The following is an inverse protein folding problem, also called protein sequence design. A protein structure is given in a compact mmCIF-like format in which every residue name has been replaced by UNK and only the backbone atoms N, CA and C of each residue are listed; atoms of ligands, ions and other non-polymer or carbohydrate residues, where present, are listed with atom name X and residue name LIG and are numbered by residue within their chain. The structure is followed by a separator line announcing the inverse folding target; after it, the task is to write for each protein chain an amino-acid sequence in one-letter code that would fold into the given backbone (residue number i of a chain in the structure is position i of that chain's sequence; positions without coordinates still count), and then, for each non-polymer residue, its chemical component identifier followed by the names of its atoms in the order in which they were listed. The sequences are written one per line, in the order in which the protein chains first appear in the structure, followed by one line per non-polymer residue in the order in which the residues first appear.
data_IF_630011709478
#
_entry.id   IF_630011709478
#
_cell.length_a   1.000
_cell.length_b   1.000
_cell.length_c   1.000
_cell.angle_alpha   90.00
_cell.angle_beta   90.00
_cell.angle_gamma   90.00
#
_symmetry.space_group_name_H-M   'P 1'
#
loop_
_entity.id
_entity.type
_entity.pdbx_description
1 polymer ?
#
# COMPACT_ATOMS: atom_id res chain seq x y z
N UNK A 1 7.23 -4.13 -13.84
CA UNK A 1 7.06 -4.19 -15.18
C UNK A 1 6.16 -5.28 -16.38
N UNK A 2 6.51 -6.38 -16.23
CA UNK A 2 5.64 -7.44 -16.69
C UNK A 2 4.16 -7.49 -16.24
N UNK A 3 3.21 -7.23 -15.45
CA UNK A 3 2.12 -6.78 -14.92
C UNK A 3 1.64 -5.30 -15.92
N UNK A 4 2.65 -4.73 -16.10
CA UNK A 4 1.63 -3.13 -17.28
C UNK A 4 2.15 -3.87 -18.39
N UNK A 5 2.83 -4.71 -18.99
CA UNK A 5 3.27 -4.88 -20.07
C UNK A 5 1.95 -6.11 -20.56
N UNK A 6 1.53 -7.30 -19.72
CA UNK A 6 0.28 -7.96 -19.98
C UNK A 6 -1.41 -7.31 -19.56
N UNK A 7 -1.25 -5.92 -18.98
CA UNK A 7 -2.31 -4.94 -18.88
C UNK A 7 -2.41 -4.16 -20.48
N UNK A 8 -1.50 -3.91 -21.23
CA UNK A 8 -1.37 -3.04 -22.26
C UNK A 8 -1.39 -4.48 -23.31
N UNK A 9 -1.15 -5.26 -23.41
CA UNK A 9 -1.59 -6.54 -24.32
C UNK A 9 -2.93 -6.79 -23.94
N UNK A 10 -3.40 -7.00 -23.13
CA UNK A 10 -4.88 -7.10 -23.17
C UNK A 10 -5.89 -5.83 -23.67
N UNK A 11 -5.51 -4.53 -23.29
CA UNK A 11 -6.59 -3.40 -23.98
C UNK A 11 -5.87 -3.75 -25.49
N UNK A 12 -4.69 -3.79 -25.64
CA UNK A 12 -4.49 -3.94 -27.24
C UNK A 12 -5.36 -4.60 -28.33
N UNK A 13 -5.88 -5.77 -27.90
CA UNK A 13 -6.80 -7.11 -28.27
C UNK A 13 -7.85 -6.58 -28.13
N UNK A 14 -8.52 -5.54 -27.57
CA UNK A 14 -9.76 -5.26 -27.77
C UNK A 14 -10.00 -4.36 -28.85
N UNK A 15 -11.97 -4.64 -29.10
CA UNK A 15 -12.02 -3.90 -29.98
C UNK A 15 -12.07 -2.15 -30.04
N UNK A 16 -11.40 -1.38 -30.81
CA UNK A 16 -10.99 -0.14 -31.38
C UNK A 16 -12.43 0.69 -31.02
N UNK A 17 -13.45 0.02 -31.49
CA UNK A 17 -15.07 0.51 -30.59
C UNK A 17 -15.50 0.45 -29.61
N UNK A 18 -14.55 -0.24 -28.83
CA UNK A 18 -15.35 -0.53 -27.42
C UNK A 18 -15.52 0.61 -26.22
N UNK A 19 -16.86 1.12 -26.23
CA UNK A 19 -16.46 2.50 -25.25
C UNK A 19 -16.66 2.14 -24.02
N UNK A 20 -16.63 0.74 -23.33
CA UNK A 20 -17.03 0.85 -21.64
C UNK A 20 -16.24 -0.66 -21.51
N UNK A 21 -15.36 -0.45 -20.16
CA UNK A 21 -15.00 -1.91 -19.55
C UNK A 21 -15.85 -2.13 -18.31
N UNK A 22 -16.22 -3.12 -17.65
CA UNK A 22 -16.38 -3.29 -16.23
C UNK A 22 -14.68 -3.17 -15.09
N UNK A 23 -14.69 -2.42 -14.53
CA UNK A 23 -13.68 -3.12 -13.43
C UNK A 23 -13.83 -4.31 -12.86
N UNK A 24 -12.59 -5.05 -12.55
CA UNK A 24 -12.65 -6.37 -12.12
C UNK A 24 -13.12 -6.21 -10.75
N UNK A 25 -13.90 -6.61 -9.80
CA UNK A 25 -14.52 -6.95 -8.68
C UNK A 25 -15.03 -5.59 -8.21
N UNK A 26 -15.74 -4.87 -9.18
CA UNK A 26 -16.38 -4.29 -8.71
C UNK A 26 -17.86 -3.87 -9.94
N UNK A 27 -18.64 -3.46 -9.35
CA UNK A 27 -20.15 -3.07 -10.57
C UNK A 27 -19.84 -1.92 -11.53
N UNK A 28 -18.30 -1.31 -11.30
CA UNK A 28 -18.10 0.06 -11.63
C UNK A 28 -17.73 -0.03 -13.35
N UNK A 29 -18.65 1.04 -14.16
CA UNK A 29 -17.86 0.93 -15.17
C UNK A 29 -17.23 1.71 -15.64
N UNK A 30 -16.34 1.85 -16.13
CA UNK A 30 -15.14 2.81 -16.80
C UNK A 30 -15.70 3.35 -18.07
N UNK A 31 -16.12 4.89 -18.28
CA UNK A 31 -16.07 4.86 -20.00
C UNK A 31 -14.87 5.31 -20.77
N UNK A 32 -15.02 5.32 -21.96
CA UNK A 32 -13.81 5.59 -22.98
C UNK A 32 -14.80 7.00 -23.77
N UNK A 33 -14.19 8.11 -22.66
CA UNK A 33 -14.88 9.55 -23.06
C UNK A 33 -13.47 9.91 -24.05
N UNK A 34 -13.52 10.44 -25.35
CA UNK A 34 -12.69 11.17 -26.04
C UNK A 34 -11.31 10.38 -25.86
N UNK A 35 -11.10 9.24 -25.76
CA UNK A 35 -9.56 9.23 -26.04
C UNK A 35 -9.64 7.32 -26.45
N UNK A 36 -8.60 7.22 -28.01
CA UNK A 36 -8.48 6.44 -28.28
C UNK A 36 -7.18 5.51 -27.37
N UNK A 37 -7.83 5.31 -26.27
CA UNK A 37 -7.33 3.81 -25.12
C UNK A 37 -6.53 2.57 -25.93
N UNK A 38 -7.28 2.04 -26.92
CA UNK A 38 -7.16 0.82 -27.64
C UNK A 38 -5.61 0.97 -27.89
N UNK A 39 -5.76 1.99 -28.57
CA UNK A 39 -4.50 2.64 -29.61
C UNK A 39 -3.25 3.28 -29.51
N UNK A 40 -3.58 3.34 -27.67
CA UNK A 40 -2.22 4.52 -26.94
C UNK A 40 -2.14 2.79 -26.62
N UNK A 41 -3.00 1.57 -25.91
CA UNK A 41 -2.53 0.61 -25.16
C UNK A 41 -0.98 -0.03 -26.88
N UNK A 42 -1.80 -0.24 -27.28
CA UNK A 42 -1.05 -0.87 -28.78
C UNK A 42 0.24 -0.08 -28.52
N UNK A 43 0.39 0.90 -28.78
CA UNK A 43 1.38 1.63 -28.87
C UNK A 43 3.12 1.72 -27.37
N UNK A 44 1.92 1.02 -26.48
CA UNK A 44 2.48 1.32 -25.27
C UNK A 44 3.27 -0.35 -24.86
N UNK A 45 1.88 -1.52 -25.30
CA UNK A 45 2.63 -2.73 -25.28
C UNK A 45 4.02 -2.89 -26.34
N UNK A 46 3.71 -2.67 -27.57
CA UNK A 46 4.92 -2.57 -28.56
C UNK A 46 5.88 -1.84 -28.44
N UNK A 47 6.12 -0.97 -27.35
CA UNK A 47 7.35 -0.05 -27.07
C UNK A 47 7.99 -0.91 -25.57
N UNK A 48 7.17 -1.23 -24.55
CA UNK A 48 7.32 -2.25 -23.69
C UNK A 48 7.94 -3.58 -24.23
N UNK A 49 7.86 -3.95 -25.24
CA UNK A 49 7.49 -5.33 -25.63
C UNK A 49 9.37 -5.31 -26.35
N UNK A 50 9.59 -4.30 -26.86
CA UNK A 50 10.82 -3.79 -27.76
C UNK A 50 12.23 -3.31 -27.12
N UNK A 51 11.56 -2.61 -25.70
CA UNK A 51 12.66 -2.22 -24.84
C UNK A 51 13.55 -2.61 -24.36
N UNK A 52 15.13 -2.19 -24.17
CA UNK A 52 16.17 -2.81 -23.48
C UNK A 52 16.03 -2.55 -22.31
N UNK A 53 15.65 -0.95 -22.04
CA UNK A 53 15.47 -0.67 -21.10
C UNK A 53 14.19 -0.40 -20.44
N UNK A 54 13.87 -0.88 -19.29
CA UNK A 54 12.32 -0.99 -19.06
C UNK A 54 12.22 0.78 -17.88
N UNK A 55 13.19 1.36 -17.63
CA UNK A 55 13.02 2.24 -16.91
C UNK A 55 12.89 3.56 -17.59
N UNK A 56 13.62 3.66 -18.82
CA UNK A 56 13.46 4.48 -19.80
C UNK A 56 12.00 4.21 -20.42
N UNK A 57 11.71 3.07 -20.55
CA UNK A 57 10.22 3.07 -21.49
C UNK A 57 9.48 3.81 -20.53
N UNK A 58 9.57 3.18 -18.89
CA UNK A 58 8.37 3.66 -18.24
C UNK A 58 8.02 5.14 -17.86
N UNK A 59 9.21 5.71 -18.60
CA UNK A 59 9.43 7.49 -18.06
C UNK A 59 8.87 7.82 -19.38
N UNK A 60 9.13 7.71 -20.76
CA UNK A 60 8.32 7.80 -22.06
C UNK A 60 7.06 7.49 -22.06
N UNK A 61 6.64 6.72 -21.26
CA UNK A 61 5.02 5.79 -21.27
C UNK A 61 3.88 6.68 -20.20
N UNK A 62 4.64 6.94 -19.37
CA UNK A 62 4.22 7.91 -18.25
C UNK A 62 4.64 9.34 -17.71
N UNK A 63 5.38 9.88 -18.34
CA UNK A 63 6.50 10.56 -17.59
C UNK A 63 7.76 10.97 -17.02
N UNK A 64 7.87 12.01 -16.74
CA UNK A 64 9.67 12.22 -16.27
C UNK A 64 9.78 11.82 -14.53
N UNK A 65 8.37 12.05 -14.28
CA UNK A 65 7.96 11.58 -13.17
C UNK A 65 7.64 10.63 -12.11
N UNK A 66 7.34 9.67 -13.40
CA UNK A 66 7.20 8.26 -13.34
C UNK A 66 8.05 7.38 -12.05
N UNK A 67 7.78 7.24 -10.77
CA UNK A 67 8.46 6.39 -10.00
C UNK A 67 9.31 5.22 -10.56
N UNK A 68 10.43 5.12 -10.51
CA UNK A 68 11.08 4.10 -10.86
C UNK A 68 11.48 2.91 -9.50
N UNK A 69 11.60 1.84 -9.85
CA UNK A 69 11.78 1.09 -8.26
C UNK A 69 12.97 1.03 -7.76
N UNK A 70 14.23 1.36 -8.49
CA UNK A 70 15.37 1.16 -8.17
C UNK A 70 16.05 2.31 -7.71
N UNK A 71 15.21 3.65 -7.58
CA UNK A 71 15.38 4.47 -6.56
C UNK A 71 14.69 4.38 -5.49
N UNK A 72 13.16 3.95 -5.42
CA UNK A 72 12.22 3.80 -4.52
C UNK A 72 13.49 2.41 -3.11
N UNK A 73 13.36 1.27 -3.70
CA UNK A 73 14.33 0.68 -3.08
C UNK A 73 16.01 1.09 -2.44
N UNK A 74 16.15 2.23 -2.78
CA UNK A 74 17.47 2.58 -1.45
C UNK A 74 16.67 3.94 -0.95
N UNK A 75 16.01 4.52 -1.24
CA UNK A 75 14.91 5.05 -0.35
C UNK A 75 14.32 4.91 0.68
N UNK A 76 13.70 3.55 0.56
CA UNK A 76 13.02 2.49 1.62
C UNK A 76 13.85 1.86 2.26
N UNK A 77 14.88 1.42 1.97
CA UNK A 77 15.26 0.56 2.75
C UNK A 77 15.30 -1.03 2.63
N UNK A 78 16.25 -1.98 2.32
CA UNK A 78 15.46 -3.29 2.17
C UNK A 78 16.19 -3.95 3.80
N UNK A 79 15.35 -4.28 4.28
CA UNK A 79 15.79 -5.36 5.66
C UNK A 79 15.52 -6.83 5.11
N UNK A 80 16.37 -7.52 5.25
CA UNK A 80 16.18 -9.15 5.12
C UNK A 80 15.03 -9.70 5.78
N UNK A 81 14.57 -9.40 6.54
CA UNK A 81 13.51 -9.94 7.60
C UNK A 81 12.39 -9.24 7.00
N UNK A 82 12.09 -8.34 6.07
CA UNK A 82 11.03 -8.23 5.66
C UNK A 82 9.96 -9.01 5.25
N UNK A 83 8.74 -9.23 5.65
CA UNK A 83 7.71 -10.67 5.24
C UNK A 83 6.66 -9.79 4.17
N UNK A 84 6.52 -10.17 3.26
CA UNK A 84 5.34 -10.06 2.35
C UNK A 84 3.83 -11.58 2.93
N UNK A 85 2.87 -10.87 3.32
CA UNK A 85 1.48 -12.32 3.73
C UNK A 85 1.15 -12.67 2.09
N UNK A 86 1.58 -12.43 1.41
CA UNK A 86 1.21 -13.03 0.01
C UNK A 86 2.53 -14.79 -0.14
N UNK A 87 3.32 -14.65 0.71
CA UNK A 87 4.93 -15.67 1.02
C UNK A 87 4.08 -16.44 1.70
N UNK A 88 3.13 -16.07 2.98
CA UNK A 88 3.28 -16.76 4.09
C UNK A 88 1.73 -17.01 4.03
N UNK A 89 0.71 -16.61 3.68
CA UNK A 89 -0.75 -17.44 3.52
C UNK A 89 -1.09 -17.12 1.80
N UNK A 90 -1.97 -17.77 1.43
CA UNK A 90 -2.67 -17.28 0.07
C UNK A 90 -3.62 -15.92 0.33
N UNK A 91 -4.01 -15.49 -0.45
CA UNK A 91 -4.21 -13.61 -0.24
C UNK A 91 -5.97 -14.04 -1.44
N UNK A 92 -7.29 -13.77 -0.52
CA UNK A 92 -8.32 -13.75 -1.54
C UNK A 92 -9.14 -13.01 -0.53
N UNK A 93 -9.34 -11.51 -0.48
CA UNK A 93 -9.97 -10.83 0.32
C UNK A 93 -11.26 -10.81 -0.15
N UNK A 94 -12.19 -11.16 0.84
CA UNK A 94 -13.83 -11.10 0.53
C UNK A 94 -14.32 -10.38 1.44
N UNK A 95 -13.62 -9.52 2.67
CA UNK A 95 -14.26 -8.83 3.79
C UNK A 95 -13.45 -7.39 3.59
N UNK A 96 -14.04 -6.40 4.24
CA UNK A 96 -13.67 -5.57 4.62
C UNK A 96 -13.00 -4.91 5.88
N UNK A 97 -12.09 -4.41 5.81
CA UNK A 97 -11.33 -4.65 7.11
C UNK A 97 -10.50 -2.62 7.46
N UNK A 98 -10.95 -2.24 8.55
CA UNK A 98 -10.41 -0.75 8.68
C UNK A 98 -9.55 -0.51 9.52
N UNK A 99 -8.40 -0.19 9.95
CA UNK A 99 -8.13 0.26 10.79
C UNK A 99 -7.63 1.31 11.09
N UNK A 100 -7.77 2.23 12.50
CA UNK A 100 -6.83 3.27 12.64
C UNK A 100 -6.00 3.53 13.86
N UNK A 101 -5.60 4.37 14.51
CA UNK A 101 -4.39 4.88 15.56
C UNK A 101 -5.18 5.81 15.90
N UNK A 102 -4.99 5.29 17.27
CA UNK A 102 -5.50 6.46 18.41
C UNK A 102 -3.98 7.33 18.73
N UNK A 103 -3.72 8.16 18.95
CA UNK A 103 -2.28 9.18 19.52
C UNK A 103 -2.63 9.44 20.92
N UNK A 104 -2.10 9.08 21.97
CA UNK A 104 -1.56 9.75 23.03
C UNK A 104 -0.31 10.95 23.27
N UNK A 105 -0.43 11.60 24.04
CA UNK A 105 0.34 13.00 24.09
C UNK A 105 0.13 13.12 25.57
N UNK A 106 1.11 13.40 26.65
CA UNK A 106 1.04 13.48 27.80
C UNK A 106 0.90 15.15 27.77
N UNK A 107 -0.30 15.36 28.26
CA UNK A 107 -0.92 16.27 29.02
C UNK A 107 -2.02 16.74 28.02
N UNK A 108 -2.19 16.08 26.89
CA UNK A 108 -3.77 16.22 25.94
C UNK A 108 -4.28 15.38 25.83
N UNK A 109 -5.36 15.86 25.03
CA UNK A 109 -6.78 14.67 24.32
C UNK A 109 -6.11 13.57 23.62
N UNK A 110 -6.26 12.21 23.79
CA UNK A 110 -5.90 11.32 22.70
C UNK A 110 -6.71 11.39 21.57
N UNK A 111 -6.49 11.36 19.93
CA UNK A 111 -7.15 11.71 19.03
C UNK A 111 -6.49 10.57 18.01
N UNK A 112 -7.37 10.72 16.60
CA UNK A 112 -7.71 9.51 15.67
C UNK A 112 -6.71 10.15 14.83
N UNK A 113 -6.04 9.09 14.05
CA UNK A 113 -5.00 9.69 13.17
C UNK A 113 -5.45 10.06 11.90
N UNK A 114 -6.79 9.43 11.90
CA UNK A 114 -7.91 9.73 10.47
C UNK A 114 -8.12 11.60 10.58
N UNK A 115 -8.06 12.00 12.23
CA UNK A 115 -8.81 12.92 12.51
C UNK A 115 -7.39 14.16 12.21
N UNK A 116 -5.97 13.73 12.59
CA UNK A 116 -5.28 14.16 12.58
C UNK A 116 -4.72 14.74 10.58
N UNK A 117 -4.87 13.51 9.95
CA UNK A 117 -4.87 13.65 8.55
C UNK A 117 -5.88 14.70 7.93
N UNK A 118 -6.91 14.78 8.28
CA UNK A 118 -7.80 15.44 7.91
C UNK A 118 -7.74 17.27 8.40
N UNK A 119 -7.26 17.52 9.62
CA UNK A 119 -6.99 18.32 10.15
C UNK A 119 -5.76 19.20 9.55
N UNK A 120 -4.97 18.15 9.00
CA UNK A 120 -3.69 18.53 8.43
C UNK A 120 -2.39 18.42 9.91
N UNK A 121 -2.95 18.30 11.21
CA UNK A 121 -1.91 18.12 12.32
C UNK A 121 -0.90 17.26 12.03
N UNK A 122 0.50 17.82 12.82
CA UNK A 122 1.69 17.01 12.54
C UNK A 122 1.78 16.13 13.48
N UNK A 123 2.26 15.09 13.74
CA UNK A 123 2.67 13.88 14.68
C UNK A 123 3.89 14.20 15.16
N UNK A 124 4.36 14.50 16.10
CA UNK A 124 5.41 14.59 16.88
C UNK A 124 6.38 13.68 17.33
N UNK A 125 7.72 12.98 17.75
CA UNK A 125 8.34 12.39 18.40
C UNK A 125 7.42 12.20 19.26
N UNK A 126 7.80 11.09 20.50
CA UNK A 126 7.66 10.51 21.87
C UNK A 126 6.15 10.59 21.97
N UNK A 127 5.39 10.09 20.83
CA UNK A 127 3.83 9.85 20.88
C UNK A 127 3.70 8.22 21.10
N UNK A 128 2.71 8.21 21.87
CA UNK A 128 2.21 6.44 22.54
C UNK A 128 0.73 6.44 21.27
N UNK A 129 1.23 4.95 20.71
CA UNK A 129 0.11 5.21 19.25
C UNK A 129 -0.58 3.70 19.73
N UNK A 130 -1.89 3.63 19.66
CA UNK A 130 -2.22 2.43 19.66
C UNK A 130 -3.23 2.00 18.17
N UNK A 131 -2.77 1.36 17.44
CA UNK A 131 -3.54 0.53 16.06
C UNK A 131 -5.02 -0.28 16.75
N UNK A 132 -5.87 -0.03 16.28
CA UNK A 132 -6.99 -0.98 16.61
C UNK A 132 -7.74 -0.80 15.05
N UNK A 133 -8.03 -2.15 14.70
CA UNK A 133 -9.12 -2.51 14.06
C UNK A 133 -10.91 -1.55 14.72
N UNK A 134 -11.16 -0.64 13.27
CA UNK A 134 -12.44 -0.05 14.26
C UNK A 134 -13.46 0.10 12.95
N UNK A 135 -13.70 -1.16 11.69
CA UNK A 135 -14.35 -2.08 11.07
C UNK A 135 -14.12 -3.08 10.75
N UNK A 136 -14.82 -4.24 11.43
CA UNK A 136 -14.72 -5.28 10.39
C UNK A 136 -16.04 -6.13 10.72
N UNK A 137 -15.96 -6.77 9.30
CA UNK A 137 -17.60 -7.48 9.21
C UNK A 137 -17.19 -9.09 8.88
N UNK A 138 -15.96 -9.44 9.77
CA UNK A 138 -15.75 -10.78 9.01
C UNK A 138 -16.14 -11.96 10.13
N UNK A 139 -16.63 -12.94 10.12
CA UNK A 139 -17.40 -13.96 11.14
C UNK A 139 -16.04 -14.66 11.51
N UNK A 140 -16.14 -14.40 12.71
CA UNK A 140 -14.94 -15.38 13.78
C UNK A 140 -15.59 -17.26 13.56
N UNK A 141 -14.54 -18.02 13.60
CA UNK A 141 -13.31 -17.52 14.01
C UNK A 141 -12.16 -17.15 13.29
N UNK A 142 -11.18 -16.19 13.66
CA UNK A 142 -9.84 -16.00 12.29
C UNK A 142 -8.99 -15.39 13.21
N UNK A 143 -7.58 -15.37 12.87
CA UNK A 143 -6.77 -15.26 13.49
C UNK A 143 -6.29 -13.34 12.90
N UNK A 144 -5.42 -12.31 13.49
CA UNK A 144 -5.33 -11.25 13.59
C UNK A 144 -3.81 -11.05 13.40
N UNK A 145 -3.16 -10.44 12.45
CA UNK A 145 -1.81 -10.38 12.26
C UNK A 145 -1.78 -9.10 11.65
N UNK A 146 -0.55 -8.56 12.28
CA UNK A 146 -0.04 -7.20 12.26
C UNK A 146 1.66 -7.23 11.40
N UNK A 147 2.17 -6.37 10.66
CA UNK A 147 3.30 -5.52 10.16
C UNK A 147 3.53 -4.11 10.67
N UNK A 148 4.57 -3.42 11.00
CA UNK A 148 4.92 -2.31 11.12
C UNK A 148 6.33 -2.28 10.65
N UNK A 149 6.18 -1.64 9.56
CA UNK A 149 7.66 -0.96 8.51
C UNK A 149 7.84 0.44 8.85
N UNK A 150 9.24 0.51 9.00
CA UNK A 150 9.67 2.30 9.31
C UNK A 150 10.64 2.15 7.79
N UNK A 151 10.11 3.58 7.24
CA UNK A 151 10.86 4.15 6.41
C UNK A 151 11.48 5.49 6.07
N UNK A 152 12.45 4.95 5.23
CA UNK A 152 13.31 6.52 5.20
C UNK A 152 14.54 6.27 5.61
N UNK A 153 15.34 7.39 5.38
CA UNK A 153 16.62 7.34 5.71
C UNK A 153 17.23 6.82 7.56
N UNK A 154 16.41 8.22 8.13
CA UNK A 154 16.57 7.27 10.35
C UNK A 154 15.88 6.04 10.07
N UNK A 155 15.44 5.33 9.82
CA UNK A 155 14.57 3.82 9.53
C UNK A 155 16.36 3.26 9.42
N UNK A 156 16.75 3.44 8.11
CA UNK A 156 17.79 2.59 7.54
C UNK A 156 19.44 3.07 8.63
N UNK A 157 19.41 4.29 9.34
CA UNK A 157 20.51 4.71 9.95
C UNK A 157 20.66 4.10 11.33
N UNK A 158 19.55 3.78 11.65
CA UNK A 158 19.11 3.27 13.22
C UNK A 158 18.82 1.79 12.87
N UNK A 159 19.02 0.70 11.80
CA UNK A 159 19.11 -0.40 11.09
C UNK A 159 17.62 -0.71 12.12
N UNK A 160 15.88 0.04 11.99
CA UNK A 160 14.89 -0.29 12.64
C UNK A 160 13.93 -0.12 11.59
N UNK A 161 14.42 -1.23 10.21
CA UNK A 161 13.39 -0.56 9.18
C UNK A 161 12.17 -1.82 9.51
N UNK A 162 12.09 -2.95 10.24
CA UNK A 162 11.11 -4.28 10.60
C UNK A 162 10.58 -4.57 9.61
N UNK A 163 9.70 -4.97 9.64
CA UNK A 163 8.63 -5.54 8.55
C UNK A 163 8.03 -7.00 8.72
N UNK A 164 8.49 -7.72 10.09
CA UNK A 164 8.21 -8.99 10.50
C UNK A 164 6.40 -8.92 10.56
N UNK A 165 6.10 -9.89 9.88
CA UNK A 165 4.37 -9.87 10.40
C UNK A 165 4.29 -10.97 11.70
N UNK A 166 3.50 -10.50 12.40
CA UNK A 166 3.52 -10.82 13.68
C UNK A 166 2.24 -11.42 14.40
N UNK A 167 1.70 -12.07 14.28
CA UNK A 167 0.30 -12.65 14.85
C UNK A 167 0.30 -11.61 16.61
N UNK A 168 -1.59 -10.90 16.58
CA UNK A 168 -1.87 -10.13 18.25
C UNK A 168 -3.03 -10.87 18.15
N UNK A 169 -3.35 -9.25 18.42
CA UNK A 169 -4.90 -9.13 19.20
C UNK A 169 -5.55 -7.93 18.01
N UNK A 170 -6.61 -7.12 18.31
CA UNK A 170 -7.41 -6.46 18.26
C UNK A 170 -6.82 -4.90 18.27
N UNK A 171 -5.66 -4.71 18.49
CA UNK A 171 -5.06 -3.57 18.92
C UNK A 171 -3.49 -3.88 18.77
N UNK A 172 -2.47 -3.10 18.52
CA UNK A 172 -1.32 -3.00 18.14
C UNK A 172 -0.52 -1.38 18.75
N UNK A 173 -0.23 -1.60 20.20
CA UNK A 173 0.78 -0.54 20.80
C UNK A 173 2.05 -0.41 20.24
N UNK A 174 2.19 0.71 19.81
CA UNK A 174 3.81 1.44 19.38
C UNK A 174 3.92 3.12 19.56
N UNK A 175 5.18 3.02 19.73
CA UNK A 175 5.59 4.54 19.80
C UNK A 175 6.06 5.31 18.84
N UNK A 176 6.26 7.06 18.92
CA UNK A 176 7.02 7.51 17.59
C UNK A 176 8.62 7.64 17.92
N UNK A 177 9.43 7.42 18.19
CA UNK A 177 10.51 7.15 18.49
C UNK A 177 11.93 8.06 17.67
N UNK A 178 11.48 8.43 16.51
CA UNK A 178 12.06 8.94 14.95
C UNK A 178 11.38 9.43 14.07
N UNK A 179 11.94 10.53 13.36
CA UNK A 179 10.82 11.37 12.51
C UNK A 179 11.19 10.19 11.22
N UNK A 180 10.02 10.64 10.23
CA UNK A 180 9.92 9.60 8.87
C UNK A 180 8.60 9.05 8.53
N UNK A 181 8.56 8.86 7.70
CA UNK A 181 7.43 7.78 7.31
C UNK A 181 7.25 6.37 7.86
N UNK A 182 5.92 6.00 8.67
CA UNK A 182 5.92 4.48 9.05
C UNK A 182 4.36 4.04 7.98
N UNK A 183 4.41 2.51 8.50
CA UNK A 183 3.10 1.91 7.95
C UNK A 183 2.86 1.17 8.90
N UNK A 184 1.69 0.85 9.08
CA UNK A 184 1.20 -0.74 10.02
C UNK A 184 0.14 -1.19 8.82
N UNK A 185 0.41 -2.16 8.64
CA UNK A 185 -0.56 -3.12 8.49
C UNK A 185 -1.33 -4.36 8.84
N UNK A 186 -2.63 -4.24 8.83
CA UNK A 186 -3.13 -5.59 9.55
C UNK A 186 -3.51 -6.76 8.49
N UNK A 187 -3.49 -7.48 8.82
CA UNK A 187 -4.26 -8.78 8.25
C UNK A 187 -5.22 -9.52 9.09
N UNK A 188 -6.00 -10.28 8.56
CA UNK A 188 -7.22 -11.17 9.20
C UNK A 188 -6.87 -12.37 8.10
N UNK A 189 -6.47 -13.69 9.13
CA UNK A 189 -6.38 -14.90 8.34
C UNK A 189 -7.49 -15.98 8.73
N UNK A 190 -8.25 -16.22 8.06
CA UNK A 190 -9.38 -17.51 8.33
C UNK A 190 -9.30 -18.84 7.47
N UNK A 191 -9.30 -19.75 7.99
CA UNK A 191 -9.31 -21.28 7.21
C UNK A 191 -8.05 -21.02 6.73
N UNK A 192 -7.14 -20.14 6.86
CA UNK A 192 -5.75 -20.44 5.88
C UNK A 192 -5.38 -19.47 5.17
N UNK A 193 -6.18 -18.36 5.01
CA UNK A 193 -6.37 -17.62 3.74
C UNK A 193 -6.33 -16.38 4.35
N UNK A 194 -5.38 -15.18 3.84
CA UNK A 194 -5.61 -13.58 4.06
C UNK A 194 -7.25 -13.19 3.80
N UNK A 195 -7.58 -12.99 4.12
CA UNK A 195 -8.85 -12.69 3.82
C UNK A 195 -9.71 -10.80 3.34
N UNK A 196 -8.96 -10.24 4.64
CA UNK A 196 -8.87 -8.86 4.94
C UNK A 196 -7.55 -8.41 5.10
N UNK A 197 -7.55 -7.61 4.69
CA UNK A 197 -6.67 -6.35 4.67
C UNK A 197 -6.30 -5.06 4.93
N UNK A 198 -5.95 -4.29 5.45
CA UNK A 198 -5.87 -2.89 5.89
C UNK A 198 -4.06 -2.50 5.97
N UNK A 199 -4.70 -0.65 5.79
CA UNK A 199 -2.82 0.02 5.87
C UNK A 199 -2.89 1.32 6.18
N UNK A 200 -2.37 1.22 7.29
CA UNK A 200 -2.70 3.19 7.43
C UNK A 200 -0.90 3.69 8.05
N UNK A 201 -0.41 4.68 6.81
CA UNK A 201 0.69 5.35 7.44
C UNK A 201 0.53 6.57 7.93
N UNK A 202 1.98 6.63 9.14
CA UNK A 202 1.76 7.47 10.18
C UNK A 202 3.54 8.22 9.67
N UNK A 203 2.87 9.68 9.03
CA UNK A 203 4.03 10.60 8.89
C UNK A 203 4.77 10.97 10.45
N UNK A 204 6.08 11.33 11.04
CA UNK A 204 6.48 11.49 12.11
C UNK A 204 7.43 12.75 11.75
N UNK A 205 6.98 14.36 12.14
CA UNK A 205 8.09 14.90 11.49
C UNK A 205 9.00 15.43 12.59
N UNK A 206 9.33 16.25 12.47
CA UNK A 206 10.63 17.49 13.42
C UNK A 206 10.04 17.16 14.61
N UNK A 207 10.69 18.34 15.77
CA UNK A 207 10.20 18.87 16.69
C UNK A 207 10.77 19.95 16.88
#
# INVERSE_FOLDING_TARGET
YNLLKSVFKYLSEQDEDRKQWNAMGSNQIIENKNFNFIKKSKKAYNRLSNSTDESSTLRELFGSRFPISEKSSNEYGHSEEEQFIEEIYPVYIMYSLKIDCEITQNGFRTGLLSEFIKKKFLIKQNRKLKFMIVENNIPKPYDIYWKVRNVGYEAIRRNRIRGQIKKGIDYLNESTNFYGPHYVECYIIKDGICVARDKITVSIDYD
#
